data_IF_004749385036
#
_entry.id   IF_004749385036
#
_cell.length_a   1.000
_cell.length_b   1.000
_cell.length_c   1.000
_cell.angle_alpha   90.00
_cell.angle_beta   90.00
_cell.angle_gamma   90.00
#
_symmetry.space_group_name_H-M   'P 1'
#
loop_
_entity.id
_entity.type
_entity.pdbx_description
1 polymer ?
#
# COMPACT_ATOMS: atom_id res chain seq x y z
N UNK A 1 -25.50 -36.88 -34.29
CA UNK A 1 -24.34 -37.52 -35.27
C UNK A 1 -24.20 -36.08 -36.04
N UNK A 2 -23.52 -35.14 -35.30
CA UNK A 2 -23.26 -33.80 -36.56
C UNK A 2 -21.51 -33.43 -35.88
N UNK A 3 -21.15 -33.76 -37.39
CA UNK A 3 -19.38 -33.59 -37.12
C UNK A 3 -19.11 -31.87 -37.42
N UNK A 4 -18.97 -31.28 -36.54
CA UNK A 4 -18.49 -30.40 -36.71
C UNK A 4 -17.01 -30.46 -37.37
N UNK A 5 -16.89 -29.87 -38.77
CA UNK A 5 -15.57 -29.75 -39.25
C UNK A 5 -15.24 -28.59 -39.18
N UNK A 6 -13.35 -28.30 -38.45
CA UNK A 6 -12.98 -27.39 -37.66
C UNK A 6 -12.20 -26.78 -39.09
N UNK A 7 -12.51 -26.02 -39.60
CA UNK A 7 -11.51 -24.86 -40.83
C UNK A 7 -9.82 -24.73 -40.04
N UNK A 8 -8.59 -25.38 -40.50
CA UNK A 8 -7.43 -25.02 -39.92
C UNK A 8 -7.26 -23.54 -40.59
N UNK A 9 -6.92 -22.88 -39.95
CA UNK A 9 -6.44 -21.38 -39.97
C UNK A 9 -5.12 -21.24 -40.81
N UNK A 10 -4.34 -20.22 -41.21
CA UNK A 10 -3.02 -20.25 -42.29
C UNK A 10 -2.22 -19.68 -41.24
N UNK A 11 -1.15 -20.30 -41.10
CA UNK A 11 -0.05 -20.07 -40.10
C UNK A 11 0.37 -18.99 -40.93
N UNK A 12 1.12 -17.90 -40.07
CA UNK A 12 1.86 -16.95 -40.74
C UNK A 12 3.20 -17.21 -40.43
N UNK A 13 3.91 -17.25 -41.62
CA UNK A 13 5.36 -17.52 -41.52
C UNK A 13 6.41 -16.39 -40.86
N UNK A 14 6.15 -16.98 -39.53
CA UNK A 14 7.57 -15.82 -39.62
C UNK A 14 8.73 -16.06 -40.04
N UNK A 15 8.86 -14.98 -40.72
CA UNK A 15 10.49 -14.89 -40.83
C UNK A 15 11.27 -14.44 -39.63
N UNK A 16 12.23 -15.90 -40.13
CA UNK A 16 13.63 -15.44 -39.53
C UNK A 16 14.44 -14.50 -39.30
N UNK A 17 14.85 -14.17 -38.19
CA UNK A 17 15.77 -12.71 -38.41
C UNK A 17 17.41 -13.76 -39.08
N UNK A 18 17.50 -12.22 -40.48
CA UNK A 18 18.27 -12.82 -40.99
C UNK A 18 19.72 -12.44 -40.10
N UNK A 19 20.97 -13.36 -39.69
CA UNK A 19 22.24 -13.38 -39.45
C UNK A 19 22.81 -12.32 -39.61
N UNK A 20 22.63 -11.31 -40.50
CA UNK A 20 23.66 -10.50 -40.98
C UNK A 20 23.41 -8.70 -40.61
N UNK A 21 22.17 -9.09 -39.52
CA UNK A 21 22.00 -7.52 -39.14
C UNK A 21 23.40 -7.34 -38.53
N UNK A 22 23.61 -5.92 -38.81
CA UNK A 22 24.76 -5.28 -37.72
C UNK A 22 24.31 -4.86 -36.41
N UNK A 23 25.29 -5.31 -35.41
CA UNK A 23 25.18 -5.17 -33.92
C UNK A 23 24.22 -3.22 -33.55
N UNK A 24 23.48 -3.48 -33.23
CA UNK A 24 22.98 -2.03 -32.91
C UNK A 24 23.84 -1.06 -32.21
N UNK A 25 24.46 0.07 -32.49
CA UNK A 25 25.24 1.01 -32.17
C UNK A 25 25.00 1.51 -30.62
N UNK A 26 25.99 1.62 -29.99
CA UNK A 26 25.95 1.56 -28.61
C UNK A 26 25.47 3.04 -28.08
N UNK A 27 24.65 2.91 -26.82
CA UNK A 27 23.53 3.95 -26.92
C UNK A 27 24.72 5.58 -26.12
N UNK A 28 24.05 6.03 -27.08
CA UNK A 28 25.03 7.55 -26.85
C UNK A 28 24.97 8.32 -25.49
N UNK A 29 26.58 8.27 -24.97
CA UNK A 29 26.21 8.73 -23.42
C UNK A 29 25.94 10.30 -23.54
N UNK A 30 24.41 10.70 -23.04
CA UNK A 30 24.11 11.55 -22.71
C UNK A 30 25.01 12.29 -21.66
N UNK A 31 26.43 12.92 -21.60
CA UNK A 31 26.79 13.52 -20.33
C UNK A 31 25.96 14.35 -20.02
N UNK A 32 25.10 13.98 -18.75
CA UNK A 32 24.74 15.18 -18.14
C UNK A 32 25.07 16.00 -17.32
N UNK A 33 25.86 16.84 -17.43
CA UNK A 33 25.83 17.48 -16.90
C UNK A 33 25.42 18.36 -15.70
N UNK A 34 25.58 17.55 -14.21
CA UNK A 34 24.83 17.80 -13.02
C UNK A 34 26.24 18.93 -12.29
N UNK A 35 25.36 19.85 -12.57
CA UNK A 35 25.62 21.47 -11.67
C UNK A 35 24.90 21.41 -10.64
N UNK A 36 25.87 20.61 -9.54
CA UNK A 36 25.55 20.78 -8.20
C UNK A 36 25.08 22.37 -7.79
N UNK A 37 23.90 22.59 -7.25
CA UNK A 37 23.70 23.56 -6.57
C UNK A 37 24.06 23.01 -5.34
N UNK A 38 24.53 24.13 -5.02
CA UNK A 38 25.00 23.87 -2.61
C UNK A 38 24.08 24.74 -2.55
N UNK A 39 23.11 24.14 -1.42
CA UNK A 39 22.69 24.66 -0.74
C UNK A 39 23.33 24.97 0.56
N UNK A 40 23.78 26.26 0.69
CA UNK A 40 24.34 26.78 2.03
C UNK A 40 23.22 27.32 2.55
N UNK A 41 22.50 26.55 3.46
CA UNK A 41 21.53 26.82 4.50
C UNK A 41 22.09 26.31 6.17
N UNK A 42 22.88 27.66 6.56
CA UNK A 42 23.72 27.72 7.89
C UNK A 42 22.29 27.73 8.59
N UNK A 43 21.61 27.05 9.08
CA UNK A 43 20.87 27.01 9.95
C UNK A 43 21.08 26.37 11.49
N UNK A 44 21.94 26.96 12.34
CA UNK A 44 21.47 27.16 13.92
C UNK A 44 20.78 26.15 14.77
N UNK A 45 22.00 24.48 15.01
CA UNK A 45 20.80 23.86 16.52
C UNK A 45 21.34 24.54 17.61
N UNK A 46 19.92 25.21 17.79
CA UNK A 46 19.80 25.70 18.84
C UNK A 46 19.03 23.97 19.71
N UNK A 47 19.55 23.44 20.69
CA UNK A 47 19.27 22.12 21.28
C UNK A 47 18.75 23.34 22.21
N UNK A 48 17.89 23.62 22.53
CA UNK A 48 17.37 24.68 23.78
C UNK A 48 15.77 23.11 24.52
N UNK A 49 16.09 23.04 25.87
CA UNK A 49 14.98 21.82 26.90
C UNK A 49 14.09 22.36 26.28
N UNK A 50 13.09 21.75 25.54
CA UNK A 50 11.83 22.07 25.53
C UNK A 50 10.47 21.26 26.17
N UNK A 51 11.76 20.08 26.99
CA UNK A 51 10.79 19.08 27.46
C UNK A 51 9.33 19.20 28.48
N UNK A 52 9.27 20.15 28.63
CA UNK A 52 8.32 20.59 30.37
C UNK A 52 6.65 21.12 30.28
N UNK A 53 6.71 21.45 28.82
CA UNK A 53 5.14 22.17 28.69
C UNK A 53 4.36 20.74 27.63
N UNK A 54 4.92 19.94 26.94
CA UNK A 54 4.00 19.00 25.88
C UNK A 54 3.56 18.15 27.03
N UNK A 55 3.17 18.00 28.14
CA UNK A 55 2.30 17.06 28.68
C UNK A 55 0.60 17.78 28.86
N UNK A 56 0.16 19.01 28.04
CA UNK A 56 -1.34 19.07 28.08
C UNK A 56 -1.76 18.74 26.69
N UNK A 57 -1.25 19.07 25.65
CA UNK A 57 -1.39 18.57 24.09
C UNK A 57 -1.86 17.18 24.15
N UNK A 58 -2.95 16.96 23.31
CA UNK A 58 -3.95 15.65 23.08
C UNK A 58 -2.94 14.93 22.43
N UNK A 59 -2.51 13.65 22.89
CA UNK A 59 -1.59 12.38 22.15
C UNK A 59 -1.59 12.66 20.41
N UNK A 60 -2.67 12.98 19.96
CA UNK A 60 -2.52 13.54 18.26
C UNK A 60 -1.77 14.50 17.53
N UNK A 61 -1.28 15.47 19.13
CA UNK A 61 -1.26 16.44 18.91
C UNK A 61 0.64 16.39 19.21
N UNK A 62 0.98 15.42 19.54
CA UNK A 62 2.37 15.05 20.29
C UNK A 62 2.80 14.26 19.25
N UNK A 63 3.88 14.94 18.72
CA UNK A 63 4.82 14.68 17.69
C UNK A 63 5.89 13.31 18.25
N UNK A 64 6.35 12.38 17.12
CA UNK A 64 7.14 11.42 17.53
C UNK A 64 8.78 12.01 17.55
N UNK A 65 9.49 12.03 18.41
CA UNK A 65 10.78 13.14 18.26
C UNK A 65 11.32 11.58 17.91
N UNK A 66 12.19 11.92 16.88
CA UNK A 66 13.01 10.80 15.93
C UNK A 66 14.63 11.53 16.01
N UNK A 67 15.26 10.72 16.61
CA UNK A 67 17.03 10.65 16.42
C UNK A 67 17.23 10.97 15.05
N UNK A 68 17.42 12.03 14.41
CA UNK A 68 18.14 11.88 12.98
C UNK A 68 19.32 11.95 12.73
N UNK A 69 20.23 11.65 14.05
CA UNK A 69 21.22 11.59 14.34
C UNK A 69 21.73 9.97 13.95
N UNK A 70 21.11 9.02 14.03
CA UNK A 70 20.86 7.90 13.76
C UNK A 70 21.77 7.00 12.49
N UNK A 71 23.12 6.82 12.78
CA UNK A 71 23.60 6.14 11.43
C UNK A 71 23.59 5.57 10.81
N UNK A 72 22.55 4.54 11.30
CA UNK A 72 21.53 3.48 10.82
C UNK A 72 20.33 3.78 10.08
N UNK A 73 20.29 4.94 10.12
CA UNK A 73 18.58 5.54 9.30
C UNK A 73 18.81 4.92 7.94
N UNK A 74 17.59 4.79 7.37
CA UNK A 74 17.69 4.59 5.69
C UNK A 74 17.26 6.23 5.17
N UNK A 75 18.18 6.57 4.03
CA UNK A 75 18.14 7.98 3.75
C UNK A 75 16.88 8.09 2.93
N UNK A 76 16.02 7.23 2.77
CA UNK A 76 14.39 7.82 2.41
C UNK A 76 13.97 7.99 3.73
N UNK A 77 13.67 7.26 4.92
CA UNK A 77 13.18 7.37 6.19
C UNK A 77 13.68 9.10 6.66
N UNK A 78 15.13 8.94 6.44
CA UNK A 78 15.76 10.33 7.18
C UNK A 78 15.07 11.86 6.01
N UNK A 79 15.01 11.54 4.97
CA UNK A 79 14.19 12.07 3.82
C UNK A 79 12.65 12.58 4.17
N UNK A 80 12.05 11.44 4.87
CA UNK A 80 10.27 11.39 4.42
C UNK A 80 10.58 12.55 6.31
N UNK A 81 11.25 11.80 7.02
CA UNK A 81 11.37 12.12 8.55
C UNK A 81 11.60 13.58 9.10
N UNK A 82 12.53 14.30 7.73
CA UNK A 82 12.67 15.66 8.01
C UNK A 82 11.73 16.71 7.65
N UNK A 83 10.69 15.70 6.98
CA UNK A 83 9.62 17.11 5.60
C UNK A 83 8.64 16.91 6.64
N UNK A 84 8.13 15.75 6.74
CA UNK A 84 6.74 14.84 7.40
C UNK A 84 6.95 14.40 8.62
N UNK A 85 6.22 15.53 9.91
CA UNK A 85 6.29 15.41 11.38
C UNK A 85 5.41 13.88 11.64
N UNK A 86 6.36 12.88 12.14
CA UNK A 86 5.08 11.86 12.78
C UNK A 86 4.10 11.94 13.87
N UNK A 87 3.44 11.79 13.92
CA UNK A 87 2.69 12.06 14.89
C UNK A 87 2.80 10.43 15.63
N UNK A 88 2.37 10.35 17.13
CA UNK A 88 2.68 9.57 17.99
C UNK A 88 1.58 8.79 18.05
N UNK A 89 0.03 9.71 17.99
CA UNK A 89 -1.04 8.73 17.79
C UNK A 89 -1.43 8.81 16.23
N UNK A 90 -1.87 7.95 15.17
CA UNK A 90 -2.52 8.35 13.78
C UNK A 90 -4.28 8.55 14.55
N UNK A 91 -4.93 9.67 13.74
CA UNK A 91 -6.26 10.29 13.95
C UNK A 91 -7.27 9.08 14.12
N UNK A 92 -6.89 8.03 13.40
CA UNK A 92 -7.81 7.29 13.28
C UNK A 92 -7.81 6.13 14.78
N UNK A 93 -6.25 6.12 15.48
CA UNK A 93 -6.37 4.74 16.32
C UNK A 93 -7.27 5.77 17.42
N UNK A 94 -6.90 7.21 17.79
CA UNK A 94 -7.83 7.88 18.78
C UNK A 94 -9.13 8.79 18.98
N UNK A 95 -9.49 8.34 17.46
CA UNK A 95 -10.56 8.85 16.89
C UNK A 95 -11.98 7.48 16.91
N UNK A 96 -12.05 6.50 18.24
CA UNK A 96 -12.85 5.63 18.43
C UNK A 96 -14.19 6.49 19.25
N UNK A 97 -15.28 6.42 18.99
CA UNK A 97 -16.77 6.51 19.16
C UNK A 97 -16.65 6.92 20.72
N UNK A 98 -15.94 5.90 21.54
CA UNK A 98 -15.90 6.45 23.20
C UNK A 98 -15.04 7.54 23.35
N UNK A 99 -14.38 8.04 22.72
CA UNK A 99 -13.43 9.46 23.24
C UNK A 99 -14.25 10.68 22.73
N UNK A 100 -14.21 11.54 23.98
CA UNK A 100 -15.03 12.87 23.82
C UNK A 100 -14.10 13.74 23.09
N UNK A 101 -13.90 13.63 22.12
CA UNK A 101 -12.32 13.96 21.37
C UNK A 101 -13.22 13.93 19.96
N UNK A 102 -13.72 12.91 19.49
CA UNK A 102 -14.20 12.08 18.64
C UNK A 102 -16.05 13.18 18.38
N UNK A 103 -16.27 13.49 19.49
CA UNK A 103 -17.93 14.37 19.44
C UNK A 103 -17.62 16.00 18.99
N UNK A 104 -16.59 16.49 19.70
CA UNK A 104 -15.84 17.80 19.42
C UNK A 104 -15.45 18.52 18.30
N UNK A 105 -14.88 17.42 17.58
CA UNK A 105 -14.22 17.43 16.28
C UNK A 105 -15.20 18.51 14.88
N UNK A 106 -14.67 19.64 14.47
CA UNK A 106 -15.15 20.26 13.47
C UNK A 106 -15.43 19.60 12.39
N UNK A 107 -17.00 19.79 11.78
CA UNK A 107 -17.62 19.27 10.60
C UNK A 107 -17.08 19.22 9.64
N UNK A 108 -16.10 20.08 9.41
CA UNK A 108 -15.11 20.37 7.99
C UNK A 108 -14.26 19.55 8.03
N UNK A 109 -13.69 19.15 9.42
CA UNK A 109 -12.46 18.09 9.20
C UNK A 109 -13.13 16.45 8.72
N UNK A 110 -14.30 16.38 9.46
CA UNK A 110 -15.20 15.03 9.32
C UNK A 110 -15.08 14.89 7.51
N UNK A 111 -15.95 15.70 7.26
CA UNK A 111 -16.19 15.98 5.90
C UNK A 111 -15.19 15.39 4.61
N UNK A 112 -13.68 16.56 4.92
CA UNK A 112 -13.07 16.01 4.25
C UNK A 112 -12.48 14.71 4.65
N UNK A 113 -12.40 14.43 5.57
CA UNK A 113 -11.76 12.41 5.44
C UNK A 113 -12.66 11.49 4.71
N UNK A 114 -14.30 12.15 4.94
CA UNK A 114 -15.23 11.67 4.57
C UNK A 114 -14.62 11.41 2.55
N UNK A 115 -14.88 12.50 1.83
CA UNK A 115 -14.21 12.64 0.85
C UNK A 115 -13.18 12.05 0.45
N UNK A 116 -12.02 11.57 1.30
CA UNK A 116 -10.68 11.19 0.91
C UNK A 116 -11.02 9.29 0.90
N UNK A 117 -11.83 9.30 1.88
CA UNK A 117 -12.16 7.80 1.90
C UNK A 117 -13.26 7.16 0.70
N UNK A 118 -14.15 8.06 0.15
CA UNK A 118 -14.81 8.22 -1.20
C UNK A 118 -14.36 8.28 -2.34
N UNK A 119 -13.26 9.08 -2.63
CA UNK A 119 -12.06 9.15 -3.62
C UNK A 119 -11.56 7.69 -3.88
N UNK A 120 -10.81 7.16 -2.47
CA UNK A 120 -10.27 6.11 -2.50
C UNK A 120 -11.27 5.05 -3.42
N UNK A 121 -12.40 4.48 -3.00
CA UNK A 121 -13.43 3.57 -2.93
C UNK A 121 -13.91 4.04 -4.24
N UNK A 122 -13.99 5.06 -5.25
CA UNK A 122 -14.22 5.54 -6.33
C UNK A 122 -12.80 5.14 -7.44
N UNK A 123 -11.12 5.88 -7.16
CA UNK A 123 -10.54 4.53 -7.68
C UNK A 123 -10.36 3.61 -7.60
N UNK A 124 -10.39 2.93 -6.72
CA UNK A 124 -10.84 0.97 -6.70
C UNK A 124 -11.70 0.78 -8.05
N UNK A 125 -13.17 1.78 -7.80
CA UNK A 125 -14.16 1.31 -8.65
C UNK A 125 -13.47 1.57 -10.33
N UNK A 126 -12.85 2.88 -10.29
CA UNK A 126 -12.73 2.85 -11.75
C UNK A 126 -11.21 2.45 -12.09
N UNK A 127 -10.56 1.68 -11.36
CA UNK A 127 -9.55 0.95 -11.46
C UNK A 127 -10.08 -0.55 -11.88
N UNK A 128 -10.86 -0.89 -11.55
CA UNK A 128 -12.02 -2.45 -11.71
C UNK A 128 -12.67 -1.70 -13.61
N UNK A 129 -13.28 -0.87 -13.19
CA UNK A 129 -14.10 -0.55 -14.58
C UNK A 129 -12.78 -0.26 -15.82
N UNK A 130 -11.95 0.56 -15.51
CA UNK A 130 -10.86 0.98 -16.58
C UNK A 130 -10.00 -0.54 -16.84
N UNK A 131 -9.85 -1.78 -16.15
CA UNK A 131 -9.85 -2.99 -16.58
C UNK A 131 -10.85 -3.52 -17.33
N UNK A 132 -11.91 -3.26 -17.34
CA UNK A 132 -12.74 -3.77 -18.45
C UNK A 132 -12.63 -3.22 -19.73
N UNK A 133 -12.34 -1.81 -19.51
CA UNK A 133 -12.48 -0.93 -20.68
C UNK A 133 -11.32 -1.28 -21.43
N UNK A 134 -9.86 -1.81 -20.93
CA UNK A 134 -8.56 -1.74 -21.34
C UNK A 134 -8.33 -3.24 -22.08
N UNK A 135 -9.39 -4.21 -21.32
CA UNK A 135 -9.39 -5.37 -21.94
C UNK A 135 -10.38 -5.54 -23.32
N UNK A 136 -12.05 -4.55 -23.06
CA UNK A 136 -12.19 -4.43 -24.36
C UNK A 136 -11.68 -3.93 -25.91
N UNK A 137 -10.99 -2.69 -25.70
CA UNK A 137 -10.11 -1.75 -26.09
C UNK A 137 -9.08 -2.46 -26.59
N UNK A 138 -8.42 -4.15 -26.08
CA UNK A 138 -7.09 -4.22 -26.24
C UNK A 138 -5.80 -2.95 -25.95
N UNK A 139 -5.98 -2.43 -25.20
CA UNK A 139 -5.25 -1.52 -24.15
C UNK A 139 -4.29 -2.30 -23.27
N UNK A 140 -4.86 -3.77 -23.38
CA UNK A 140 -4.16 -4.21 -22.03
C UNK A 140 -3.17 -5.54 -22.85
N UNK A 141 -3.31 -5.61 -23.75
CA UNK A 141 -2.17 -6.07 -24.79
C UNK A 141 -1.05 -5.25 -24.46
N UNK A 142 -0.54 -5.62 -23.46
CA UNK A 142 0.53 -4.16 -23.38
C UNK A 142 1.86 -4.76 -23.76
N UNK A 143 2.96 -4.02 -23.93
CA UNK A 143 4.17 -4.19 -24.59
C UNK A 143 4.61 -5.73 -23.82
N UNK A 144 4.68 -6.02 -22.68
CA UNK A 144 4.99 -7.38 -21.40
C UNK A 144 4.06 -8.40 -22.30
N UNK A 145 3.48 -8.47 -23.20
CA UNK A 145 2.68 -9.78 -23.98
C UNK A 145 3.61 -10.92 -24.68
N UNK A 146 4.63 -10.80 -24.73
CA UNK A 146 5.53 -11.10 -25.25
C UNK A 146 6.07 -11.98 -23.75
N UNK A 147 6.02 -11.49 -22.50
CA UNK A 147 6.28 -12.35 -21.47
C UNK A 147 5.64 -13.63 -21.19
N UNK A 148 4.22 -13.28 -21.41
CA UNK A 148 3.17 -13.96 -20.87
C UNK A 148 3.13 -15.47 -22.17
N UNK A 149 2.91 -15.02 -23.50
CA UNK A 149 3.01 -15.45 -24.72
C UNK A 149 4.17 -16.76 -24.43
N UNK A 150 5.36 -16.36 -23.97
CA UNK A 150 6.74 -17.38 -24.08
C UNK A 150 6.61 -18.17 -22.90
N UNK A 151 5.71 -18.35 -21.88
CA UNK A 151 5.38 -19.19 -20.12
C UNK A 151 4.15 -20.28 -21.10
N UNK A 152 4.75 -21.45 -20.75
CA UNK A 152 4.59 -22.45 -21.02
C UNK A 152 3.13 -23.06 -19.84
N UNK A 153 2.38 -23.73 -20.68
CA UNK A 153 0.95 -24.27 -19.99
C UNK A 153 1.50 -24.53 -18.43
N UNK A 154 2.34 -25.35 -18.17
CA UNK A 154 3.03 -25.81 -16.84
C UNK A 154 3.37 -24.32 -16.29
N UNK A 155 4.13 -24.11 -16.44
CA UNK A 155 4.74 -22.75 -15.81
C UNK A 155 3.26 -21.92 -15.19
N UNK A 156 2.45 -21.64 -16.23
CA UNK A 156 1.24 -20.72 -16.11
C UNK A 156 0.34 -21.81 -14.65
N UNK A 157 0.58 -22.65 -14.73
CA UNK A 157 -0.63 -24.17 -13.86
C UNK A 157 0.28 -23.08 -12.44
N UNK A 158 1.52 -23.08 -12.62
CA UNK A 158 2.48 -22.93 -11.23
C UNK A 158 1.98 -21.63 -10.56
N UNK A 159 2.48 -20.71 -11.66
CA UNK A 159 2.26 -19.27 -11.40
C UNK A 159 0.76 -18.95 -10.57
N UNK A 160 -0.16 -19.78 -11.64
CA UNK A 160 -1.95 -19.27 -10.42
C UNK A 160 -2.05 -20.27 -9.59
N UNK A 161 -1.43 -21.47 -9.26
CA UNK A 161 -1.33 -22.28 -7.71
C UNK A 161 -0.45 -21.61 -6.79
N UNK A 162 0.89 -20.83 -6.97
CA UNK A 162 1.53 -19.91 -5.83
C UNK A 162 0.37 -18.65 -5.76
N UNK A 163 -0.25 -17.95 -6.80
CA UNK A 163 -1.10 -17.05 -6.84
C UNK A 163 -2.48 -17.57 -5.40
N UNK A 164 -2.68 -18.21 -5.93
CA UNK A 164 -4.36 -19.54 -5.17
C UNK A 164 -3.56 -19.40 -3.57
N UNK A 165 -2.80 -19.94 -3.81
CA UNK A 165 -1.62 -20.20 -2.16
C UNK A 165 -1.41 -18.82 -1.01
N UNK A 166 -1.58 -17.80 -2.10
CA UNK A 166 -0.69 -16.64 -1.11
C UNK A 166 -2.37 -15.91 -0.97
N UNK A 167 -3.44 -16.25 -1.96
CA UNK A 167 -4.71 -15.52 -1.55
C UNK A 167 -5.40 -16.09 -0.52
N UNK A 168 -4.99 -17.50 -0.18
CA UNK A 168 -5.79 -18.62 0.60
C UNK A 168 -5.03 -18.51 2.14
N UNK A 169 -3.62 -18.08 2.31
CA UNK A 169 -2.71 -17.65 3.14
C UNK A 169 -3.23 -16.17 4.13
N UNK A 170 -3.78 -15.54 2.65
CA UNK A 170 -4.13 -14.03 3.68
C UNK A 170 -5.08 -14.20 4.20
N UNK A 171 -6.74 -14.78 3.36
CA UNK A 171 -7.70 -14.95 4.33
C UNK A 171 -7.70 -15.88 5.23
N UNK A 172 -7.14 -16.31 5.29
CA UNK A 172 -7.09 -17.89 6.46
C UNK A 172 -6.46 -16.62 7.72
N UNK A 173 -5.74 -15.86 7.11
CA UNK A 173 -4.98 -15.40 8.59
C UNK A 173 -6.17 -13.72 8.80
N UNK A 174 -6.85 -13.49 8.14
CA UNK A 174 -8.01 -12.83 8.10
C UNK A 174 -9.38 -13.28 8.93
N UNK A 175 -9.69 -14.91 8.42
CA UNK A 175 -10.31 -15.74 9.29
C UNK A 175 -10.04 -15.60 10.57
N UNK A 176 -8.85 -15.98 10.74
CA UNK A 176 -8.34 -16.92 12.20
C UNK A 176 -7.81 -15.14 12.95
N UNK A 177 -8.08 -13.88 12.42
CA UNK A 177 -8.33 -13.18 13.48
C UNK A 177 -9.86 -12.09 13.70
N UNK A 178 -10.76 -12.84 12.85
CA UNK A 178 -12.13 -12.71 13.01
C UNK A 178 -12.43 -13.65 14.26
N UNK A 179 -11.82 -14.93 14.11
CA UNK A 179 -12.23 -15.85 15.33
C UNK A 179 -11.67 -15.50 16.32
N UNK A 180 -10.69 -14.81 16.43
CA UNK A 180 -9.77 -14.51 17.44
C UNK A 180 -10.93 -13.18 18.16
N UNK A 181 -11.13 -12.03 17.11
CA UNK A 181 -11.76 -11.32 17.73
C UNK A 181 -13.19 -11.41 18.39
N UNK A 182 -13.83 -12.42 17.73
CA UNK A 182 -15.47 -13.02 18.30
C UNK A 182 -15.03 -13.74 19.63
N UNK A 183 -13.71 -14.36 19.75
CA UNK A 183 -13.96 -14.89 21.00
C UNK A 183 -13.66 -13.91 22.05
N UNK A 184 -12.77 -13.16 22.00
CA UNK A 184 -12.55 -11.99 23.19
C UNK A 184 -13.83 -11.19 22.97
N UNK A 185 -14.90 -11.26 22.03
CA UNK A 185 -16.01 -10.75 22.27
C UNK A 185 -16.94 -11.06 23.46
N UNK A 186 -17.04 -13.14 22.98
CA UNK A 186 -17.86 -13.43 23.85
C UNK A 186 -17.43 -13.79 25.28
N UNK A 187 -15.93 -14.07 25.33
CA UNK A 187 -15.49 -13.74 26.73
C UNK A 187 -15.77 -12.49 27.22
N UNK A 188 -15.69 -11.57 26.88
CA UNK A 188 -16.35 -9.94 27.63
C UNK A 188 -17.36 -10.04 28.02
N UNK A 189 -18.66 -10.62 27.06
CA UNK A 189 -19.98 -10.46 27.27
C UNK A 189 -20.31 -11.89 28.64
N UNK A 190 -19.56 -12.91 28.56
CA UNK A 190 -19.57 -13.71 29.86
C UNK A 190 -19.32 -13.05 31.25
N UNK A 191 -18.07 -12.47 30.82
CA UNK A 191 -17.52 -11.67 32.37
C UNK A 191 -18.70 -10.73 32.30
N UNK A 192 -19.44 -10.09 31.72
CA UNK A 192 -20.20 -9.27 32.06
C UNK A 192 -21.44 -9.50 32.82
N UNK A 193 -22.01 -10.90 32.45
CA UNK A 193 -22.96 -11.53 32.87
C UNK A 193 -22.73 -12.33 34.15
N UNK A 194 -21.84 -12.85 34.35
CA UNK A 194 -21.54 -13.19 35.83
C UNK A 194 -21.37 -12.55 36.81
N UNK A 195 -21.38 -10.61 36.46
CA UNK A 195 -21.49 -10.12 37.83
C UNK A 195 -20.23 -10.18 38.69
N UNK A 196 -18.94 -10.79 38.08
CA UNK A 196 -17.84 -10.30 38.67
C UNK A 196 -17.27 -8.84 38.01
N UNK A 197 -17.29 -7.77 38.64
CA UNK A 197 -16.77 -6.71 38.88
C UNK A 197 -15.07 -7.13 38.41
N UNK A 198 -14.52 -6.02 37.31
CA UNK A 198 -13.25 -6.83 37.45
C UNK A 198 -12.64 -5.57 38.48
N UNK A 199 -12.95 -4.94 39.49
CA UNK A 199 -12.83 -4.62 40.33
C UNK A 199 -12.03 -5.69 41.41
N UNK A 200 -12.83 -6.74 41.78
CA UNK A 200 -12.60 -8.05 42.74
C UNK A 200 -11.84 -9.03 42.82
N UNK A 201 -11.04 -8.73 41.39
CA UNK A 201 -9.88 -9.51 41.50
C UNK A 201 -8.56 -9.56 41.43
N UNK A 202 -8.33 -8.13 42.15
CA UNK A 202 -6.92 -7.93 42.69
C UNK A 202 -6.66 -8.00 44.04
#
# INVERSE_FOLDING_TARGET
MESSSIAALPRKDQSQPSANDPPPPPPAQLEVDTEKPTPSNDSTSDTTNASSTTQQLPPEYQLHEVDLTDPDMDPLEYTFRRYVPVPKAYFWETANESNQFHQNLPLRIKLWHNTIYYLGVCLKKAEAGGEIVANVLGLNSGEFDYVTSTMSEEQWARSRESSERRIGERRAKEEEKQVRMEKERVEEEVVKDVGLSSRDVL
#
